data_IF_052672794635
#
_entry.id   IF_052672794635
#
_cell.length_a   1.000
_cell.length_b   1.000
_cell.length_c   1.000
_cell.angle_alpha   90.00
_cell.angle_beta   90.00
_cell.angle_gamma   90.00
#
_symmetry.space_group_name_H-M   'P 1'
#
loop_
_entity.id
_entity.type
_entity.pdbx_description
1 polymer ?
#
# COMPACT_ATOMS: atom_id res chain seq x y z
N UNK A 1 23.33 -28.81 -18.17
CA UNK A 1 21.65 -28.99 -18.54
C UNK A 1 21.17 -28.76 -17.37
N UNK A 2 21.41 -29.61 -16.18
CA UNK A 2 20.67 -29.32 -14.95
C UNK A 2 20.81 -28.25 -14.38
N UNK A 3 21.29 -27.53 -14.97
CA UNK A 3 22.16 -25.47 -14.70
C UNK A 3 20.58 -25.18 -15.36
N UNK A 4 19.85 -25.22 -16.45
CA UNK A 4 18.75 -24.27 -16.86
C UNK A 4 17.83 -25.42 -15.97
N UNK A 5 17.15 -26.27 -15.35
CA UNK A 5 16.27 -26.74 -14.84
C UNK A 5 15.63 -25.90 -13.18
N UNK A 6 17.09 -25.36 -12.94
CA UNK A 6 17.43 -24.85 -11.35
C UNK A 6 17.24 -23.48 -11.88
N UNK A 7 18.05 -22.83 -12.83
CA UNK A 7 17.29 -21.29 -13.29
C UNK A 7 15.79 -21.32 -13.43
N UNK A 8 14.85 -22.15 -14.05
CA UNK A 8 13.44 -21.78 -14.40
C UNK A 8 12.91 -22.11 -13.30
N UNK A 9 12.96 -22.50 -12.38
CA UNK A 9 12.68 -22.98 -11.17
C UNK A 9 12.65 -21.94 -10.21
N UNK A 10 13.80 -20.86 -10.20
CA UNK A 10 14.37 -19.74 -9.22
C UNK A 10 13.61 -18.69 -9.95
N UNK A 11 13.38 -18.42 -11.05
CA UNK A 11 12.58 -17.62 -11.73
C UNK A 11 11.15 -17.75 -11.36
N UNK A 12 10.56 -18.94 -11.44
CA UNK A 12 8.87 -18.72 -11.18
C UNK A 12 9.04 -18.66 -9.97
N UNK A 13 9.62 -18.98 -8.76
CA UNK A 13 9.35 -18.55 -7.65
C UNK A 13 9.50 -16.96 -7.35
N UNK A 14 10.42 -16.81 -8.19
CA UNK A 14 10.49 -14.86 -7.71
C UNK A 14 9.28 -14.18 -8.31
N UNK A 15 8.66 -14.92 -9.33
CA UNK A 15 7.46 -13.98 -9.70
C UNK A 15 6.38 -14.54 -8.90
N UNK A 16 6.11 -15.48 -8.16
CA UNK A 16 5.12 -15.61 -6.99
C UNK A 16 5.29 -14.24 -6.16
N UNK A 17 7.07 -14.05 -5.52
CA UNK A 17 7.19 -13.07 -4.66
C UNK A 17 6.35 -12.12 -5.12
N UNK A 18 6.93 -11.65 -6.00
CA UNK A 18 6.34 -10.52 -7.08
C UNK A 18 4.70 -9.87 -7.02
N UNK A 19 4.14 -11.02 -7.41
CA UNK A 19 2.62 -11.57 -7.69
C UNK A 19 1.95 -11.01 -6.49
N UNK A 20 2.55 -11.80 -4.68
CA UNK A 20 2.34 -11.80 -3.85
C UNK A 20 2.90 -10.17 -2.85
N UNK A 21 3.28 -9.46 -4.05
CA UNK A 21 3.22 -7.84 -3.09
C UNK A 21 2.51 -7.06 -3.71
N UNK A 22 1.09 -7.61 -4.48
CA UNK A 22 0.46 -6.30 -5.32
C UNK A 22 -0.29 -5.88 -4.21
N UNK A 23 -0.21 -5.98 -3.24
CA UNK A 23 -1.34 -5.37 -1.95
C UNK A 23 -0.42 -4.94 -0.84
N UNK A 24 -0.80 -4.25 0.09
CA UNK A 24 -0.16 -4.33 1.36
C UNK A 24 0.67 -2.92 1.05
N UNK A 25 1.69 -2.64 1.93
CA UNK A 25 2.25 -1.38 1.97
C UNK A 25 3.60 -1.61 1.06
N UNK A 26 3.14 -0.49 -0.50
CA UNK A 26 4.01 -0.63 -1.59
C UNK A 26 5.18 0.06 -1.73
N UNK A 27 5.16 1.10 -0.43
CA UNK A 27 6.25 2.12 -0.38
C UNK A 27 6.21 2.87 0.74
N UNK A 28 7.62 2.91 0.97
CA UNK A 28 7.91 4.06 2.55
C UNK A 28 7.67 2.69 3.61
N UNK A 29 7.48 3.68 5.10
CA UNK A 29 6.34 2.70 6.29
C UNK A 29 5.45 3.15 6.72
N UNK A 30 4.50 2.24 6.20
CA UNK A 30 3.15 2.18 6.63
C UNK A 30 3.17 1.73 7.91
N UNK A 31 3.75 1.94 8.74
CA UNK A 31 3.84 1.34 10.38
C UNK A 31 3.89 2.76 11.30
N UNK A 32 4.78 3.87 11.11
CA UNK A 32 5.17 4.92 11.41
C UNK A 32 6.56 5.87 10.54
N UNK A 33 5.51 6.52 9.60
CA UNK A 33 6.32 7.38 8.70
C UNK A 33 5.39 7.13 7.63
N UNK A 34 5.61 8.34 6.38
CA UNK A 34 5.21 8.33 5.81
C UNK A 34 5.36 7.05 4.57
N UNK A 35 4.10 6.37 4.29
CA UNK A 35 3.84 5.50 3.39
C UNK A 35 2.23 4.78 2.43
N UNK A 36 3.11 4.09 1.65
CA UNK A 36 1.82 4.36 0.64
C UNK A 36 1.16 2.53 0.54
N UNK A 37 -0.05 2.29 0.78
CA UNK A 37 -0.44 1.11 1.40
C UNK A 37 -1.74 0.68 0.43
N UNK A 38 -1.74 -0.30 -0.63
CA UNK A 38 -2.94 -1.00 -1.21
C UNK A 38 -3.93 -2.05 -0.68
N UNK A 39 -4.85 -1.92 -0.77
CA UNK A 39 -5.79 -2.31 -0.02
C UNK A 39 -6.26 -3.51 -1.05
N UNK A 40 -7.33 -4.74 -0.83
CA UNK A 40 -7.36 -5.44 -1.52
C UNK A 40 -8.47 -5.56 -2.64
N UNK A 41 -9.31 -4.27 -1.89
CA UNK A 41 -10.34 -4.11 -2.93
C UNK A 41 -10.23 -2.78 -4.25
N UNK A 42 -8.59 -3.04 -3.97
CA UNK A 42 -7.53 -1.43 -4.68
C UNK A 42 -8.01 0.05 -4.39
N UNK A 43 -8.34 -0.23 -3.36
CA UNK A 43 -8.38 1.54 -2.20
C UNK A 43 -6.81 1.41 -2.47
N UNK A 44 -6.68 3.19 -2.51
CA UNK A 44 -4.92 3.36 -1.86
C UNK A 44 -4.86 4.10 -0.39
N UNK A 45 -3.91 4.18 0.01
CA UNK A 45 -3.89 5.26 1.08
C UNK A 45 -2.48 5.91 0.80
N UNK A 46 -2.13 7.26 0.63
CA UNK A 46 -0.09 7.35 0.52
C UNK A 46 -0.64 8.61 1.68
N UNK A 47 0.07 8.57 2.91
CA UNK A 47 0.28 9.56 3.46
C UNK A 47 1.16 9.04 5.18
N UNK A 48 0.60 9.73 6.17
CA UNK A 48 1.11 9.13 7.50
C UNK A 48 0.83 8.54 8.26
N UNK A 49 1.39 8.05 8.93
CA UNK A 49 1.17 6.62 9.61
C UNK A 49 1.85 6.29 10.89
N UNK A 50 0.80 6.07 12.09
CA UNK A 50 1.22 6.22 13.11
C UNK A 50 0.71 5.01 14.09
N UNK A 51 1.60 3.93 14.23
CA UNK A 51 0.73 2.53 14.71
C UNK A 51 -0.17 1.86 14.14
N UNK A 52 0.73 1.69 12.47
CA UNK A 52 -0.18 0.91 11.64
C UNK A 52 -1.54 1.57 11.46
N UNK A 53 -1.58 2.51 11.57
CA UNK A 53 -3.00 3.73 11.46
C UNK A 53 -2.57 4.54 10.80
N UNK A 54 -3.40 5.25 9.92
CA UNK A 54 -3.78 6.24 9.06
C UNK A 54 -3.69 7.92 10.36
N UNK A 55 -2.90 8.82 9.95
CA UNK A 55 -3.14 9.42 11.01
C UNK A 55 -2.05 10.64 10.29
N UNK A 56 -2.26 11.64 10.82
CA UNK A 56 -1.89 13.25 9.74
C UNK A 56 -2.36 13.08 8.55
N UNK A 57 -1.65 13.70 7.38
CA UNK A 57 -1.86 14.22 5.96
C UNK A 57 -1.84 12.78 5.25
N UNK A 58 -2.55 13.01 4.52
CA UNK A 58 -3.15 11.94 3.20
C UNK A 58 -3.72 11.76 2.27
N UNK A 59 -3.64 10.90 1.58
CA UNK A 59 -4.84 10.77 0.41
C UNK A 59 -5.18 9.59 0.37
N UNK A 60 -6.57 9.17 0.26
CA UNK A 60 -7.12 8.00 0.11
C UNK A 60 -8.07 8.33 -1.21
N UNK A 61 -7.65 7.16 -1.87
CA UNK A 61 -7.54 6.89 -3.62
C UNK A 61 -8.73 5.40 -3.45
N UNK A 62 -10.43 5.77 -3.69
CA UNK A 62 -10.98 4.36 -4.10
C UNK A 62 -11.36 4.20 -5.45
N UNK A 63 -11.85 3.03 -5.22
CA UNK A 63 -11.63 1.98 -7.03
C UNK A 63 -12.68 2.72 -7.76
N UNK A 64 -13.68 3.41 -7.39
CA UNK A 64 -14.84 4.35 -7.79
C UNK A 64 -14.52 5.15 -8.24
N UNK A 65 -13.59 6.02 -8.19
CA UNK A 65 -12.70 7.31 -8.34
C UNK A 65 -12.60 8.19 -7.25
N UNK A 66 -13.29 7.98 -6.19
CA UNK A 66 -13.26 9.06 -5.25
C UNK A 66 -12.16 9.21 -4.39
N UNK A 67 -11.75 10.51 -3.87
CA UNK A 67 -10.58 10.51 -3.53
C UNK A 67 -10.98 11.96 -1.96
N UNK A 68 -10.29 11.16 -1.16
CA UNK A 68 -10.35 11.99 0.02
C UNK A 68 -8.72 12.43 0.30
N UNK A 69 -8.65 14.16 0.35
CA UNK A 69 -7.30 14.85 0.71
C UNK A 69 -7.66 15.14 1.55
N UNK A 70 -6.62 15.08 2.98
CA UNK A 70 -7.08 15.79 4.55
C UNK A 70 -6.20 15.40 5.50
N UNK A 71 -7.06 15.17 6.69
CA UNK A 71 -6.21 14.98 7.80
C UNK A 71 -7.14 13.38 8.01
N UNK A 72 -6.59 12.79 8.82
CA UNK A 72 -7.21 11.55 9.18
C UNK A 72 -6.72 11.45 10.82
N UNK A 73 -7.40 10.63 11.88
CA UNK A 73 -6.90 10.46 12.81
C UNK A 73 -7.47 9.15 13.03
N UNK A 74 -6.22 8.18 13.95
CA UNK A 74 -6.85 6.55 14.17
C UNK A 74 -7.86 6.26 13.01
N UNK A 75 -6.69 6.15 11.61
CA UNK A 75 -7.50 5.50 10.22
C UNK A 75 -9.15 6.26 10.48
N UNK A 76 -9.29 7.30 10.27
CA UNK A 76 -10.47 8.01 10.15
C UNK A 76 -10.18 9.31 10.02
N UNK A 77 -11.14 9.67 8.05
CA UNK A 77 -11.34 11.45 8.50
C UNK A 77 -11.48 12.29 9.72
N UNK A 78 -10.43 13.28 9.68
CA UNK A 78 -10.41 14.06 10.50
C UNK A 78 -10.60 15.34 10.31
N UNK A 79 -10.81 16.23 10.89
CA UNK A 79 -10.46 17.93 10.57
C UNK A 79 -10.54 18.46 9.07
N UNK A 80 -10.10 18.94 8.55
CA UNK A 80 -10.11 19.60 7.21
C UNK A 80 -9.97 18.66 6.15
N UNK A 81 -10.83 18.41 5.33
CA UNK A 81 -9.85 17.64 4.30
C UNK A 81 -11.40 17.86 2.68
N UNK A 82 -10.75 17.30 1.53
CA UNK A 82 -11.47 17.56 0.87
C UNK A 82 -12.04 16.29 0.05
N UNK A 83 -13.39 15.89 -0.31
CA UNK A 83 -13.91 14.85 -1.01
C UNK A 83 -13.74 14.84 -2.82
#
# INVERSE_FOLDING_TARGET
MKNYLISIILSLLISSIVFARSTGCKEGNCENGYGKWVYTDKTTYEGEWVGTKKNGQGVETWPNGYIYNGEFDNSEWSGQGIL
#
